data_IF_411387650986
#
_entry.id   IF_411387650986
#
_cell.length_a   1.000
_cell.length_b   1.000
_cell.length_c   1.000
_cell.angle_alpha   90.00
_cell.angle_beta   90.00
_cell.angle_gamma   90.00
#
_symmetry.space_group_name_H-M   'P 1'
#
loop_
_entity.id
_entity.type
_entity.pdbx_description
1 polymer ?
#
# COMPACT_ATOMS: atom_id res chain seq x y z
N UNK A 1 -18.03 -42.46 59.16
CA UNK A 1 -17.38 -40.48 58.64
C UNK A 1 -16.90 -40.69 57.14
N UNK A 2 -16.85 -40.65 55.98
CA UNK A 2 -16.57 -40.83 54.50
C UNK A 2 -15.68 -39.97 54.54
N UNK A 3 -14.72 -40.11 53.93
CA UNK A 3 -13.39 -39.57 53.20
C UNK A 3 -14.15 -39.31 51.89
N UNK A 4 -14.44 -38.54 51.31
CA UNK A 4 -14.45 -37.96 50.01
C UNK A 4 -13.29 -37.55 48.95
N UNK A 5 -13.46 -37.58 47.85
CA UNK A 5 -12.01 -37.62 46.87
C UNK A 5 -12.13 -36.22 46.41
N UNK A 6 -10.91 -35.85 46.11
CA UNK A 6 -10.24 -34.43 45.84
C UNK A 6 -11.01 -34.39 44.20
N UNK A 7 -11.37 -33.30 44.06
CA UNK A 7 -12.07 -32.66 42.85
C UNK A 7 -11.10 -32.08 41.87
N UNK A 8 -10.48 -33.01 40.49
CA UNK A 8 -9.72 -32.91 40.07
C UNK A 8 -10.30 -31.09 38.83
N UNK A 9 -10.33 -30.01 39.19
CA UNK A 9 -10.30 -28.56 38.21
C UNK A 9 -9.33 -29.18 36.87
N UNK A 10 -10.08 -29.16 35.72
CA UNK A 10 -9.87 -29.16 34.33
C UNK A 10 -9.76 -27.90 34.22
N UNK A 11 -8.36 -27.49 33.46
CA UNK A 11 -8.24 -26.58 33.05
C UNK A 11 -9.19 -26.21 31.91
N UNK A 12 -9.77 -25.07 31.73
CA UNK A 12 -10.57 -24.21 30.41
C UNK A 12 -9.84 -24.27 29.71
N UNK A 13 -10.39 -24.44 28.37
CA UNK A 13 -9.54 -24.72 27.22
C UNK A 13 -9.52 -23.35 26.74
N UNK A 14 -8.39 -22.75 26.47
CA UNK A 14 -7.78 -21.55 26.25
C UNK A 14 -8.60 -21.26 25.12
N UNK A 15 -9.76 -20.28 24.54
CA UNK A 15 -9.59 -20.13 23.36
C UNK A 15 -8.42 -19.21 22.68
N UNK A 16 -7.77 -19.77 21.77
CA UNK A 16 -6.71 -19.48 20.47
C UNK A 16 -6.89 -17.97 20.05
N UNK A 17 -6.99 -17.05 20.49
CA UNK A 17 -7.68 -15.97 19.76
C UNK A 17 -6.12 -16.04 18.86
N UNK A 18 -6.53 -16.13 17.40
CA UNK A 18 -5.98 -15.65 16.37
C UNK A 18 -5.57 -14.12 16.00
N UNK A 19 -5.03 -13.98 15.89
CA UNK A 19 -4.15 -12.29 15.91
C UNK A 19 -4.95 -11.59 15.13
N UNK A 20 -5.97 -10.24 15.62
CA UNK A 20 -6.13 -9.28 14.61
C UNK A 20 -5.07 -9.18 13.44
N UNK A 21 -5.56 -8.49 12.63
CA UNK A 21 -4.66 -7.33 12.40
C UNK A 21 -4.50 -6.12 12.11
N UNK A 22 -5.46 -5.95 12.97
CA UNK A 22 -5.02 -4.29 13.87
C UNK A 22 -4.35 -4.58 15.33
N UNK A 23 -3.81 -5.42 15.96
CA UNK A 23 -2.62 -5.23 16.83
C UNK A 23 -1.72 -5.03 16.21
N UNK A 24 -0.42 -4.14 16.40
CA UNK A 24 0.48 -3.71 16.19
C UNK A 24 1.24 -4.95 16.99
N UNK A 25 2.18 -5.74 16.20
CA UNK A 25 2.98 -6.58 16.70
C UNK A 25 3.71 -6.08 18.19
N UNK A 26 3.56 -6.86 18.91
CA UNK A 26 4.16 -6.71 20.44
C UNK A 26 6.03 -5.96 20.34
N UNK A 27 6.37 -5.51 19.38
CA UNK A 27 7.53 -4.56 19.15
C UNK A 27 7.59 -3.11 19.12
N UNK A 28 6.57 -2.62 19.36
CA UNK A 28 6.37 -1.23 19.89
C UNK A 28 7.05 -0.57 21.44
N UNK A 29 7.11 -1.66 22.22
CA UNK A 29 7.56 -1.65 23.39
C UNK A 29 8.93 -1.82 23.80
N UNK A 30 9.96 -1.08 23.03
CA UNK A 30 11.62 -1.02 23.39
C UNK A 30 12.03 0.09 24.63
N UNK A 31 12.13 -0.03 25.22
CA UNK A 31 13.08 1.29 26.07
C UNK A 31 13.82 2.28 25.55
N UNK A 32 13.36 3.66 25.78
CA UNK A 32 14.22 4.45 25.50
C UNK A 32 15.07 5.53 25.95
N UNK A 33 15.88 5.26 25.20
CA UNK A 33 17.46 5.48 26.62
C UNK A 33 17.30 7.39 26.31
N UNK A 34 17.86 7.82 27.18
CA UNK A 34 17.70 9.51 27.27
C UNK A 34 18.46 10.27 26.65
N UNK A 35 19.59 9.86 25.89
CA UNK A 35 20.93 9.96 25.03
C UNK A 35 21.17 9.33 23.77
N UNK A 36 20.28 9.00 22.44
CA UNK A 36 19.87 8.31 21.94
C UNK A 36 20.24 9.53 20.93
N UNK A 37 21.21 9.16 20.27
CA UNK A 37 22.28 9.98 18.96
C UNK A 37 20.70 10.13 17.63
N UNK A 38 20.65 10.91 16.62
CA UNK A 38 19.88 10.83 15.53
C UNK A 38 20.31 9.52 14.53
N UNK A 39 21.48 8.96 14.66
CA UNK A 39 21.45 7.91 14.03
C UNK A 39 20.91 6.81 14.44
N UNK A 40 20.98 6.43 16.04
CA UNK A 40 20.19 5.72 16.74
C UNK A 40 18.92 5.15 16.32
N UNK A 41 18.31 6.86 16.60
CA UNK A 41 16.41 6.71 16.01
C UNK A 41 16.16 6.63 14.39
N UNK A 42 17.59 6.66 13.54
CA UNK A 42 16.85 6.39 12.14
C UNK A 42 16.99 4.56 12.10
N UNK A 43 18.39 4.26 12.65
CA UNK A 43 18.21 3.01 12.70
C UNK A 43 17.29 2.00 13.32
N UNK A 44 16.87 2.74 13.86
CA UNK A 44 15.54 2.02 14.95
C UNK A 44 14.25 1.82 13.95
N UNK A 45 13.96 3.03 13.45
CA UNK A 45 12.62 3.01 12.35
C UNK A 45 13.39 2.29 10.95
N UNK A 46 14.40 2.33 10.62
CA UNK A 46 15.03 1.39 9.37
C UNK A 46 15.00 -0.34 9.61
N UNK A 47 15.27 -0.20 10.97
CA UNK A 47 14.90 -1.93 11.22
C UNK A 47 13.48 -2.72 10.81
N UNK A 48 12.45 -1.43 11.48
CA UNK A 48 11.20 -1.37 11.46
C UNK A 48 10.80 -1.60 10.26
N UNK A 49 10.94 -0.44 9.43
CA UNK A 49 10.96 -0.52 7.80
C UNK A 49 11.35 -1.70 7.13
N UNK A 50 12.56 -2.11 7.42
CA UNK A 50 13.06 -3.58 6.92
C UNK A 50 11.97 -4.50 7.11
N UNK A 51 12.01 -4.81 8.03
CA UNK A 51 11.33 -6.04 8.80
C UNK A 51 10.35 -6.02 8.79
N UNK A 52 8.91 -5.13 8.34
CA UNK A 52 7.40 -5.23 8.24
C UNK A 52 7.01 -4.54 6.88
N UNK A 53 7.74 -3.67 6.16
CA UNK A 53 7.74 -3.41 4.65
C UNK A 53 8.54 -4.08 4.17
N UNK A 54 9.64 -3.86 3.31
CA UNK A 54 11.00 -4.23 2.75
C UNK A 54 10.83 -5.75 2.67
N UNK A 55 11.11 -6.09 3.50
CA UNK A 55 10.83 -7.83 3.42
C UNK A 55 9.94 -8.29 2.75
N UNK A 56 8.75 -7.78 2.49
CA UNK A 56 7.82 -8.30 1.88
C UNK A 56 7.65 -7.80 0.74
N UNK A 57 8.65 -7.05 -0.11
CA UNK A 57 8.30 -5.94 -1.47
C UNK A 57 8.30 -7.06 -2.33
N UNK A 58 7.78 -7.35 -3.51
CA UNK A 58 7.82 -7.99 -4.70
C UNK A 58 9.11 -8.02 -5.19
N UNK A 59 10.15 -8.87 -5.54
CA UNK A 59 11.17 -8.87 -6.21
C UNK A 59 11.06 -8.82 -7.93
N UNK A 60 9.93 -8.84 -8.41
CA UNK A 60 9.37 -8.62 -9.97
C UNK A 60 8.76 -7.15 -9.97
N UNK A 61 7.63 -7.38 -9.35
CA UNK A 61 6.86 -5.98 -9.62
C UNK A 61 7.02 -4.99 -8.78
N UNK A 62 7.72 -4.86 -7.32
CA UNK A 62 7.75 -4.17 -6.63
C UNK A 62 6.71 -3.71 -5.88
N UNK A 63 5.40 -4.51 -5.84
CA UNK A 63 4.48 -3.93 -4.93
C UNK A 63 4.45 -4.73 -3.72
N UNK A 64 3.73 -4.19 -3.06
CA UNK A 64 3.41 -5.36 -1.51
C UNK A 64 1.99 -5.85 -1.41
N UNK A 65 2.01 -7.08 -0.87
CA UNK A 65 0.96 -8.06 -0.69
C UNK A 65 0.04 -7.06 0.58
N UNK A 66 -0.73 -7.31 0.62
CA UNK A 66 -1.95 -7.04 1.46
C UNK A 66 -2.06 -7.91 3.00
N UNK A 67 -1.28 -9.33 2.67
CA UNK A 67 -1.12 -9.61 4.00
C UNK A 67 0.08 -10.20 3.44
N UNK A 68 1.40 -10.37 4.91
CA UNK A 68 1.95 -10.92 5.15
C UNK A 68 2.05 -12.42 5.07
N UNK A 69 0.80 -13.19 5.65
CA UNK A 69 0.87 -14.56 5.98
C UNK A 69 -0.06 -15.19 5.11
N UNK A 70 0.67 -16.27 5.22
CA UNK A 70 -0.71 -17.18 4.16
C UNK A 70 -0.28 -17.28 2.27
N UNK A 71 -1.22 -17.76 1.70
CA UNK A 71 -0.52 -17.82 0.30
C UNK A 71 -1.49 -16.04 -0.42
N UNK A 72 -1.56 -15.64 -0.02
CA UNK A 72 -2.29 -14.28 -0.62
C UNK A 72 -1.22 -13.58 -1.90
N UNK A 73 -1.96 -13.45 -2.44
CA UNK A 73 -1.22 -13.10 -3.94
C UNK A 73 -2.22 -11.59 -4.32
N UNK A 74 -2.97 -10.77 -3.08
CA UNK A 74 -3.14 -9.43 -3.65
C UNK A 74 -2.33 -8.55 -3.44
N UNK A 75 -1.78 -7.17 -4.35
CA UNK A 75 -1.62 -6.43 -3.56
C UNK A 75 -2.40 -5.10 -4.49
N UNK A 76 -2.65 -3.94 -3.41
CA UNK A 76 -3.84 -3.04 -3.22
C UNK A 76 -2.45 -1.83 -3.65
N UNK A 77 -3.00 -1.47 -4.65
CA UNK A 77 -2.40 0.16 -4.66
C UNK A 77 -2.19 1.20 -3.75
N UNK A 78 -3.36 1.02 -3.15
CA UNK A 78 -2.61 1.71 -1.61
C UNK A 78 -2.00 1.59 -0.41
N UNK A 79 -2.55 -0.18 -0.53
CA UNK A 79 -1.16 -0.32 0.95
C UNK A 79 0.07 0.31 0.21
N UNK A 80 0.29 -0.28 -1.45
CA UNK A 80 1.32 -0.16 -1.86
C UNK A 80 2.44 1.32 -2.04
N UNK A 81 1.42 2.13 -2.27
CA UNK A 81 2.09 3.71 -1.80
C UNK A 81 2.10 4.00 -0.44
N UNK A 82 1.16 3.40 0.50
CA UNK A 82 1.62 3.39 1.82
C UNK A 82 2.99 3.40 2.13
N UNK A 83 3.24 1.92 1.22
CA UNK A 83 4.39 1.26 1.87
C UNK A 83 5.36 1.76 1.17
N UNK A 84 5.52 2.17 0.02
CA UNK A 84 6.20 3.02 -0.53
C UNK A 84 6.81 4.96 -0.43
N UNK A 85 5.71 5.27 0.38
CA UNK A 85 5.88 7.01 0.82
C UNK A 85 6.35 6.48 2.44
N UNK A 86 6.17 5.27 3.41
CA UNK A 86 7.03 5.27 4.62
C UNK A 86 8.37 4.89 4.27
N UNK A 87 9.11 4.08 3.31
CA UNK A 87 10.22 3.85 2.47
C UNK A 87 11.02 5.16 2.31
N UNK A 88 10.16 5.85 1.29
CA UNK A 88 10.93 7.48 0.61
C UNK A 88 11.20 8.22 2.56
N UNK A 89 9.66 8.52 3.18
CA UNK A 89 10.10 9.06 3.93
C UNK A 89 11.13 9.09 4.60
N UNK A 90 11.23 7.97 4.94
CA UNK A 90 12.55 7.31 5.68
C UNK A 90 13.95 7.37 4.92
N UNK A 91 13.70 7.26 3.90
CA UNK A 91 15.11 7.66 2.86
C UNK A 91 15.59 9.67 3.21
N UNK A 92 14.11 10.42 2.76
CA UNK A 92 14.30 11.45 3.62
C UNK A 92 15.08 12.04 4.82
N UNK A 93 14.62 11.32 5.72
CA UNK A 93 15.64 11.85 6.69
C UNK A 93 16.75 11.20 6.89
N UNK A 94 17.16 9.73 6.27
CA UNK A 94 18.76 9.86 5.99
C UNK A 94 19.36 10.35 5.42
N UNK A 95 18.72 11.14 4.33
CA UNK A 95 19.38 12.41 3.25
C UNK A 95 19.97 13.55 4.22
N UNK A 96 19.79 13.15 5.56
CA UNK A 96 20.34 14.65 6.27
C UNK A 96 21.21 14.24 7.36
N UNK A 97 22.12 12.95 6.90
CA UNK A 97 22.82 12.57 7.79
C UNK A 97 23.98 12.04 6.63
N UNK A 98 25.50 12.45 6.98
CA UNK A 98 26.23 12.60 6.34
C UNK A 98 26.56 10.86 5.54
N UNK A 99 27.26 9.78 6.97
CA UNK A 99 27.39 8.28 6.62
C UNK A 99 25.99 7.56 6.87
N UNK A 100 25.25 7.33 6.36
CA UNK A 100 23.97 6.71 6.08
C UNK A 100 23.95 5.35 5.86
N UNK A 101 25.17 4.35 5.57
CA UNK A 101 25.90 3.34 5.03
C UNK A 101 24.83 2.49 4.08
N UNK A 102 24.67 3.47 3.24
CA UNK A 102 23.55 3.19 1.51
C UNK A 102 22.29 2.79 2.67
N UNK A 103 21.43 3.27 3.21
CA UNK A 103 20.52 2.83 3.56
C UNK A 103 19.03 3.95 2.77
N UNK A 104 19.99 5.38 2.48
CA UNK A 104 18.96 5.96 1.98
C UNK A 104 18.70 5.36 0.05
N UNK A 105 19.85 4.82 -0.10
CA UNK A 105 19.63 4.27 -1.41
C UNK A 105 19.17 2.85 -1.70
N UNK A 106 19.04 1.87 -0.43
CA UNK A 106 17.90 0.93 -0.65
C UNK A 106 16.26 1.22 -0.20
N UNK A 107 16.36 2.46 0.41
CA UNK A 107 15.01 2.87 0.48
C UNK A 107 14.57 3.47 -0.11
N UNK A 108 15.22 4.32 -1.31
CA UNK A 108 15.03 4.87 -2.32
C UNK A 108 14.52 4.29 -3.35
N UNK A 109 15.57 3.04 -3.55
CA UNK A 109 15.41 2.12 -4.66
C UNK A 109 14.03 1.34 -4.42
N UNK A 110 13.74 0.97 -2.62
CA UNK A 110 12.46 0.41 -3.31
C UNK A 110 11.15 1.12 -2.78
N UNK A 111 11.10 2.37 -2.70
CA UNK A 111 9.88 3.24 -3.00
C UNK A 111 10.15 3.56 -4.89
N UNK A 112 11.13 3.85 -5.41
CA UNK A 112 11.20 3.53 -6.80
C UNK A 112 10.27 2.85 -7.51
N UNK A 113 11.26 1.54 -7.26
CA UNK A 113 10.60 0.17 -7.79
C UNK A 113 8.77 -0.37 -7.38
N UNK A 114 8.45 0.38 -6.21
CA UNK A 114 7.05 0.11 -6.00
C UNK A 114 6.19 0.95 -6.80
N UNK A 115 6.84 2.95 -7.21
CA UNK A 115 6.13 3.35 -7.89
C UNK A 115 5.93 2.97 -9.70
N UNK A 116 6.92 2.11 -9.98
CA UNK A 116 7.11 1.96 -11.39
C UNK A 116 6.65 0.64 -11.48
N UNK A 117 6.29 -0.55 -10.08
CA UNK A 117 5.47 -1.45 -9.90
C UNK A 117 3.66 -1.13 -10.21
N UNK A 118 3.29 -0.10 -9.58
CA UNK A 118 2.54 0.15 -9.92
C UNK A 118 1.72 1.25 -11.30
N UNK A 119 2.79 1.82 -12.28
CA UNK A 119 2.89 2.41 -13.35
C UNK A 119 3.01 1.11 -14.52
N UNK A 120 3.48 0.29 -13.97
CA UNK A 120 3.41 -0.86 -14.65
C UNK A 120 1.56 -1.72 -14.78
N UNK A 121 1.40 -1.75 -13.72
CA UNK A 121 -0.05 -2.16 -13.21
C UNK A 121 -0.81 -1.42 -14.13
N UNK A 122 -0.80 -0.07 -14.16
CA UNK A 122 -1.86 0.90 -14.68
C UNK A 122 -1.63 1.03 -16.11
N UNK A 123 -0.81 1.04 -16.68
CA UNK A 123 -0.28 1.32 -18.17
C UNK A 123 -0.77 -0.12 -18.95
N UNK A 124 -0.48 -1.52 -18.44
CA UNK A 124 -1.38 -2.33 -19.26
C UNK A 124 -2.99 -2.02 -18.73
N UNK A 125 -3.40 -1.62 -18.29
CA UNK A 125 -5.01 -0.79 -18.36
C UNK A 125 -5.29 0.36 -19.48
N UNK A 126 -4.39 0.89 -20.22
CA UNK A 126 -4.09 1.99 -21.29
C UNK A 126 -5.90 2.04 -21.71
N UNK A 127 -6.14 1.08 -22.55
CA UNK A 127 -7.17 0.74 -23.18
C UNK A 127 -8.66 1.30 -22.34
N UNK A 128 -8.99 0.58 -20.89
CA UNK A 128 -9.36 0.96 -20.00
C UNK A 128 -9.79 2.64 -19.60
N UNK A 129 -8.31 3.11 -19.57
CA UNK A 129 -8.10 4.36 -19.15
C UNK A 129 -8.78 5.38 -20.54
N UNK A 130 -9.03 4.89 -21.53
CA UNK A 130 -9.30 5.60 -22.95
C UNK A 130 -10.46 5.40 -22.92
N UNK A 131 -11.15 4.37 -22.43
CA UNK A 131 -12.44 4.95 -22.44
C UNK A 131 -13.11 5.31 -21.03
N UNK A 132 -12.34 5.15 -20.27
CA UNK A 132 -12.97 6.24 -18.92
C UNK A 132 -13.20 7.76 -19.14
N UNK A 133 -12.14 7.77 -20.04
CA UNK A 133 -12.28 9.51 -20.60
C UNK A 133 -13.54 10.12 -21.36
N UNK A 134 -13.98 8.99 -22.11
CA UNK A 134 -14.88 9.25 -22.97
C UNK A 134 -16.50 8.88 -22.29
N UNK A 135 -16.42 8.01 -21.06
CA UNK A 135 -17.16 7.75 -20.14
C UNK A 135 -17.09 7.12 -18.96
N UNK A 136 -17.27 7.95 -18.18
CA UNK A 136 -16.47 7.29 -16.84
C UNK A 136 -17.85 6.47 -16.17
N UNK A 137 -17.53 5.13 -16.26
CA UNK A 137 -18.11 4.20 -15.88
C UNK A 137 -17.30 3.31 -14.74
N UNK A 138 -18.14 2.23 -13.42
CA UNK A 138 -17.21 1.53 -12.70
C UNK A 138 -16.95 0.55 -13.86
N UNK A 139 -17.23 -0.18 -14.71
CA UNK A 139 -17.21 -0.83 -15.63
C UNK A 139 -15.82 -0.86 -16.36
N UNK A 140 -15.51 0.40 -16.49
CA UNK A 140 -14.22 0.91 -17.49
C UNK A 140 -13.31 1.60 -16.38
N UNK A 141 -13.57 1.52 -14.98
CA UNK A 141 -11.96 2.28 -14.27
C UNK A 141 -11.23 1.24 -14.06
N UNK A 142 -10.37 2.19 -13.85
CA UNK A 142 -9.07 1.46 -12.88
C UNK A 142 -8.89 0.62 -12.40
N UNK A 143 -8.47 -0.75 -12.25
CA UNK A 143 -8.65 -1.78 -11.17
C UNK A 143 -7.32 -1.26 -10.35
N UNK A 144 -7.78 -1.27 -9.00
CA UNK A 144 -6.83 -1.25 -7.95
C UNK A 144 -6.18 -2.14 -7.18
N UNK A 145 -5.82 -3.38 -7.70
CA UNK A 145 -5.91 -4.84 -6.44
C UNK A 145 -5.65 -5.61 -8.02
N UNK A 146 -3.96 -6.15 -8.05
CA UNK A 146 -3.41 -6.90 -8.74
C UNK A 146 -2.64 -8.09 -7.94
N UNK A 147 -2.06 -9.04 -9.02
CA UNK A 147 -1.55 -10.00 -8.35
C UNK A 147 0.23 -9.92 -7.97
N UNK A 148 0.36 -9.15 -6.88
CA UNK A 148 1.80 -8.91 -6.07
C UNK A 148 2.83 -9.80 -7.13
N UNK A 149 3.00 -10.57 -7.58
CA UNK A 149 4.17 -11.06 -8.33
C UNK A 149 3.86 -11.18 -10.00
N UNK A 150 2.77 -10.98 -10.77
CA UNK A 150 3.01 -10.83 -11.97
C UNK A 150 2.40 -9.46 -12.40
N UNK A 151 1.71 -8.67 -11.57
CA UNK A 151 0.62 -7.23 -11.83
C UNK A 151 -0.63 -7.57 -12.87
N UNK A 152 -0.73 -8.66 -13.13
CA UNK A 152 -1.98 -9.06 -13.73
C UNK A 152 -3.33 -8.80 -12.75
N UNK A 153 -4.64 -8.37 -13.31
CA UNK A 153 -5.64 -8.01 -12.71
C UNK A 153 -6.00 -9.64 -12.47
N UNK A 154 -6.65 -9.38 -10.76
CA UNK A 154 -6.74 -10.15 -9.66
C UNK A 154 -8.46 -10.28 -9.66
N UNK A 155 -9.26 -9.26 -9.87
CA UNK A 155 -10.47 -9.50 -9.59
C UNK A 155 -11.13 -8.73 -10.50
N UNK A 156 -12.32 -9.17 -11.06
CA UNK A 156 -13.21 -8.84 -11.91
C UNK A 156 -13.85 -7.05 -10.85
N UNK A 157 -14.47 -5.89 -11.92
CA UNK A 157 -15.59 -4.80 -11.00
C UNK A 157 -16.45 -5.64 -10.81
N UNK A 158 -17.35 -7.12 -11.04
CA UNK A 158 -18.48 -7.15 -10.04
C UNK A 158 -18.05 -7.85 -8.83
N UNK A 159 -16.66 -8.46 -8.35
CA UNK A 159 -15.77 -8.66 -7.63
C UNK A 159 -15.52 -7.60 -6.58
N UNK A 160 -14.95 -6.44 -6.77
CA UNK A 160 -14.24 -5.65 -6.09
C UNK A 160 -14.63 -4.08 -6.91
N UNK A 161 -14.77 -3.00 -6.11
CA UNK A 161 -14.86 -2.11 -5.91
C UNK A 161 -13.79 -1.17 -6.45
N UNK A 162 -13.52 -1.14 -7.73
CA UNK A 162 -12.32 -1.08 -8.58
C UNK A 162 -11.81 0.56 -8.44
N UNK A 163 -12.99 1.28 -8.95
CA UNK A 163 -13.03 2.96 -8.82
C UNK A 163 -12.90 3.28 -7.74
N UNK A 164 -11.77 3.99 -7.67
CA UNK A 164 -10.56 4.49 -6.45
C UNK A 164 -9.99 5.82 -6.52
N UNK A 165 -10.94 6.65 -7.06
CA UNK A 165 -10.43 7.87 -7.31
C UNK A 165 -9.35 8.42 -6.66
N UNK A 166 -9.32 8.27 -5.29
CA UNK A 166 -8.29 8.81 -4.15
C UNK A 166 -7.21 7.97 -4.44
N UNK A 167 -6.84 6.53 -4.59
CA UNK A 167 -5.80 5.92 -5.12
C UNK A 167 -4.93 6.66 -6.36
N UNK A 168 -5.87 6.38 -7.47
CA UNK A 168 -4.79 7.19 -8.38
C UNK A 168 -4.51 8.62 -8.17
N UNK A 169 -5.38 9.64 -7.95
CA UNK A 169 -5.08 10.95 -7.19
C UNK A 169 -3.72 10.25 -6.52
N UNK A 170 -3.59 9.92 -5.49
CA UNK A 170 -2.49 9.80 -4.37
C UNK A 170 -1.59 8.98 -4.90
N UNK A 171 -1.75 8.25 -5.76
CA UNK A 171 -0.64 7.87 -6.50
C UNK A 171 0.43 9.33 -7.46
N UNK A 172 -0.57 10.19 -7.96
CA UNK A 172 0.21 11.28 -9.34
C UNK A 172 0.84 12.12 -8.03
N UNK A 173 -0.13 12.30 -6.93
CA UNK A 173 0.59 13.16 -5.85
C UNK A 173 2.44 13.04 -5.31
N UNK A 174 2.59 11.49 -4.97
CA UNK A 174 3.75 10.63 -4.69
C UNK A 174 4.36 10.60 -5.80
N UNK A 175 3.91 10.18 -6.75
CA UNK A 175 4.99 10.14 -8.02
C UNK A 175 5.52 12.14 -8.60
N UNK A 176 4.51 13.40 -8.50
CA UNK A 176 5.57 14.31 -8.07
C UNK A 176 6.52 15.01 -7.37
N UNK A 177 5.92 14.40 -6.04
CA UNK A 177 6.53 14.55 -4.29
C UNK A 177 8.11 13.44 -4.49
N UNK A 178 8.05 12.63 -4.95
CA UNK A 178 9.17 11.55 -5.19
C UNK A 178 10.14 12.29 -5.79
N UNK A 179 9.49 12.07 -7.59
CA UNK A 179 10.13 13.13 -8.76
C UNK A 179 11.19 14.04 -8.28
N UNK A 180 10.21 15.00 -7.73
CA UNK A 180 10.56 16.30 -7.13
C UNK A 180 11.70 16.48 -5.67
N UNK A 181 11.54 15.41 -5.31
CA UNK A 181 12.76 14.98 -4.49
C UNK A 181 14.09 14.78 -4.86
N UNK A 182 13.72 14.21 -6.32
CA UNK A 182 14.91 14.11 -7.31
C UNK A 182 15.04 12.12 -7.72
N UNK A 183 14.41 11.64 -7.21
CA UNK A 183 13.89 9.99 -7.77
C UNK A 183 13.96 10.01 -9.38
N UNK A 184 14.59 8.87 -9.76
CA UNK A 184 13.74 8.98 -10.89
C UNK A 184 12.78 7.70 -11.17
N UNK A 185 11.73 8.36 -11.19
CA UNK A 185 10.32 7.56 -11.14
C UNK A 185 10.42 7.19 -12.93
N UNK A 186 10.15 7.77 -14.09
CA UNK A 186 9.61 7.69 -15.19
C UNK A 186 10.86 7.97 -16.24
N UNK A 187 11.04 7.25 -17.41
CA UNK A 187 11.99 6.76 -18.34
C UNK A 187 11.67 7.33 -19.58
N UNK A 188 10.63 6.61 -20.01
CA UNK A 188 10.28 7.38 -21.42
C UNK A 188 9.14 8.34 -21.60
N UNK A 189 9.03 8.08 -22.92
CA UNK A 189 7.31 9.45 -23.54
C UNK A 189 6.16 8.36 -23.51
N UNK A 190 6.36 7.76 -23.39
CA UNK A 190 5.12 6.50 -23.83
C UNK A 190 4.75 6.85 -21.99
N UNK A 191 5.43 6.36 -20.93
CA UNK A 191 5.34 6.76 -19.60
C UNK A 191 4.89 7.98 -19.33
N UNK A 192 5.57 9.09 -19.56
CA UNK A 192 4.68 10.47 -19.53
C UNK A 192 3.61 10.55 -20.22
N UNK A 193 3.51 9.68 -21.30
CA UNK A 193 2.07 10.19 -22.09
C UNK A 193 0.69 9.17 -21.48
N UNK A 194 1.22 8.70 -20.83
CA UNK A 194 0.27 7.59 -19.68
C UNK A 194 -0.05 8.39 -18.60
N UNK A 195 0.67 8.98 -17.55
CA UNK A 195 0.21 9.58 -16.71
C UNK A 195 -0.53 10.89 -17.15
N UNK A 196 -0.10 11.97 -17.85
CA UNK A 196 -1.05 12.64 -18.69
C UNK A 196 -2.25 12.41 -18.91
N UNK A 197 -3.02 10.84 -19.28
CA UNK A 197 -4.37 10.28 -19.37
C UNK A 197 -4.22 10.88 -18.31
N UNK A 198 -3.37 9.77 -17.02
CA UNK A 198 -4.31 9.87 -15.88
C UNK A 198 -4.65 10.86 -15.22
N UNK A 199 -3.71 12.16 -15.74
CA UNK A 199 -4.08 13.46 -15.18
C UNK A 199 -5.55 13.92 -15.37
N UNK A 200 -5.82 13.90 -16.93
CA UNK A 200 -7.31 14.10 -17.64
C UNK A 200 -8.07 13.11 -17.08
N UNK A 201 -7.87 12.47 -16.46
CA UNK A 201 -8.89 11.35 -15.99
C UNK A 201 -9.36 12.02 -14.57
N UNK A 202 -8.26 12.24 -14.05
CA UNK A 202 -8.50 13.27 -12.60
C UNK A 202 -8.66 14.62 -12.59
N UNK A 203 -9.22 15.48 -13.17
CA UNK A 203 -9.16 16.36 -13.71
C UNK A 203 -10.69 16.58 -13.72
N UNK A 204 -11.63 15.41 -14.16
CA UNK A 204 -13.21 15.47 -14.62
C UNK A 204 -13.63 14.36 -13.29
N UNK A 205 -13.11 14.00 -12.17
CA UNK A 205 -13.91 12.95 -11.44
C UNK A 205 -14.16 13.10 -10.42
N UNK A 206 -14.04 14.65 -10.03
CA UNK A 206 -14.73 15.26 -8.54
C UNK A 206 -16.26 14.79 -9.03
N UNK A 207 -16.71 14.71 -10.40
CA UNK A 207 -18.47 14.48 -10.33
C UNK A 207 -18.94 13.36 -10.23
N UNK A 208 -17.65 11.84 -10.39
CA UNK A 208 -17.71 10.81 -10.17
C UNK A 208 -18.06 9.96 -9.07
N UNK A 209 -19.22 9.58 -8.43
CA UNK A 209 -19.60 8.73 -7.74
C UNK A 209 -18.57 7.38 -7.85
N UNK A 210 -17.58 7.23 -6.19
CA UNK A 210 -16.55 6.07 -6.25
C UNK A 210 -16.97 5.21 -5.12
N UNK A 211 -15.92 4.28 -5.07
CA UNK A 211 -16.06 3.04 -3.74
C UNK A 211 -15.42 3.93 -2.75
N UNK A 212 -15.03 4.87 -2.90
CA UNK A 212 -13.77 5.42 -1.79
C UNK A 212 -12.56 4.39 -1.53
N UNK A 213 -11.82 5.18 -0.28
CA UNK A 213 -10.68 4.77 0.66
C UNK A 213 -11.20 3.16 1.21
N UNK A 214 -12.55 3.22 1.13
CA UNK A 214 -12.69 2.01 2.62
C UNK A 214 -13.38 0.45 1.48
N UNK A 215 -13.31 0.92 -0.08
CA UNK A 215 -13.84 -0.03 -0.88
C UNK A 215 -15.60 -0.25 -0.68
N UNK A 216 -16.42 0.72 0.20
CA UNK A 216 -17.34 0.16 0.28
C UNK A 216 -18.38 0.91 -0.78
N UNK A 217 -18.38 2.45 -1.04
CA UNK A 217 -19.38 3.50 -1.67
C UNK A 217 -19.47 3.96 -0.40
N UNK A 218 -21.04 3.91 -0.95
CA UNK A 218 -21.95 4.63 -0.27
C UNK A 218 -21.54 3.89 1.76
N UNK A 219 -22.08 4.75 2.52
CA UNK A 219 -22.05 4.33 3.91
C UNK A 219 -22.71 3.24 3.86
N UNK A 220 -24.24 3.03 3.67
CA UNK A 220 -24.40 1.02 3.76
C UNK A 220 -23.83 0.18 2.82
N UNK A 221 -22.68 0.66 2.27
CA UNK A 221 -22.46 -0.45 1.54
C UNK A 221 -22.96 -1.73 1.05
N UNK A 222 -23.93 -0.89 0.47
CA UNK A 222 -24.95 -1.77 -0.80
C UNK A 222 -23.93 -1.73 -1.86
N UNK A 223 -23.00 -1.96 -1.93
CA UNK A 223 -22.79 -1.99 -3.82
C UNK A 223 -22.73 -0.62 -4.42
N UNK A 224 -23.61 0.23 -4.38
CA UNK A 224 -23.51 1.80 -4.80
C UNK A 224 -22.13 2.81 -4.73
N UNK A 225 -21.83 3.62 -5.78
CA UNK A 225 -20.45 4.16 -5.20
C UNK A 225 -21.41 5.38 -4.69
N UNK A 226 -20.81 6.63 -4.24
CA UNK A 226 -21.06 7.60 -3.24
C UNK A 226 -20.25 9.00 -4.15
N UNK A 227 -21.06 9.82 -3.70
CA UNK A 227 -20.13 11.36 -4.23
C UNK A 227 -19.36 11.59 -2.78
N UNK A 228 -18.05 12.06 -3.06
CA UNK A 228 -17.66 12.65 -1.36
C UNK A 228 -17.32 13.95 -1.39
N UNK A 229 -18.41 14.37 -0.32
CA UNK A 229 -18.71 16.11 -0.55
C UNK A 229 -17.08 16.09 0.99
#
# INVERSE_FOLDING_TARGET
MACSPDAVVSPSSAFLRSGSVYEPLKSINLPRPDNETLWDKLDHYYRIVKSTLLLYQSPTTGLFPTKTCGSDQKAKIQDSLYCAAGAWALALAYRRIDDDKGRTHELEHSAIKCMRGILYCYMRQADKVQQFKQDPRPTTCLHSVFNVHTGDELLSYEEYGHLQINAVSLYLLYLVEMISSGLQIIYNTDEVSFIQNLVFCVERVYRVPDFGVWERGSKYNNGSTELHS
#
